data_IF_508378986576
#
_entry.id   IF_508378986576
#
_cell.length_a   1.000
_cell.length_b   1.000
_cell.length_c   1.000
_cell.angle_alpha   90.00
_cell.angle_beta   90.00
_cell.angle_gamma   90.00
#
_symmetry.space_group_name_H-M   'P 1'
#
loop_
_entity.id
_entity.type
_entity.pdbx_description
1 polymer ?
#
# COMPACT_ATOMS: atom_id res chain seq x y z
N UNK A 1 7.07 9.66 5.69
CA UNK A 1 5.84 9.78 6.31
C UNK A 1 5.11 8.65 5.11
N UNK A 2 4.79 8.41 3.96
CA UNK A 2 4.39 7.17 3.24
C UNK A 2 4.76 5.83 3.05
N UNK A 3 6.23 5.65 3.77
CA UNK A 3 6.52 3.89 4.85
C UNK A 3 5.45 4.01 5.87
N UNK A 4 5.55 5.09 7.02
CA UNK A 4 4.52 4.99 7.81
C UNK A 4 3.12 4.89 7.56
N UNK A 5 2.61 5.61 6.75
CA UNK A 5 0.82 4.92 6.20
C UNK A 5 1.59 3.55 5.68
N UNK A 6 2.28 3.36 4.65
CA UNK A 6 1.72 1.74 4.53
C UNK A 6 2.37 0.61 5.16
N UNK A 7 3.05 0.40 6.30
CA UNK A 7 3.13 0.04 7.41
C UNK A 7 2.13 0.09 8.27
N UNK A 8 1.68 1.11 8.16
CA UNK A 8 0.04 0.93 9.11
C UNK A 8 -1.06 -0.10 8.32
N UNK A 9 -1.03 0.36 6.86
CA UNK A 9 -1.82 -0.15 6.61
C UNK A 9 -1.74 -1.56 6.25
N UNK A 10 -0.26 -2.37 6.22
CA UNK A 10 -0.06 -3.39 6.05
C UNK A 10 -0.45 -4.27 7.71
N UNK A 11 0.12 -3.36 8.22
CA UNK A 11 -0.31 -3.97 10.00
C UNK A 11 -1.99 -3.75 10.71
N UNK A 12 -2.71 -3.66 9.34
CA UNK A 12 -3.90 -3.66 9.67
C UNK A 12 -4.05 -2.28 10.85
N UNK A 13 -3.59 -1.72 10.93
CA UNK A 13 -3.87 -0.77 12.46
C UNK A 13 -4.71 0.43 11.41
N UNK A 14 -4.61 1.02 10.44
CA UNK A 14 -5.39 2.12 9.59
C UNK A 14 -5.71 0.81 8.23
N UNK A 15 -6.68 2.13 7.93
CA UNK A 15 -7.12 1.21 6.28
C UNK A 15 -6.95 2.88 5.18
N UNK A 16 -7.18 2.02 3.85
CA UNK A 16 -6.65 3.22 2.79
C UNK A 16 -7.84 4.06 2.83
N UNK A 17 -9.03 3.98 2.98
CA UNK A 17 -9.88 5.08 3.18
C UNK A 17 -9.46 6.53 4.05
N UNK A 18 -9.02 5.82 4.84
CA UNK A 18 -8.25 7.25 5.85
C UNK A 18 -6.91 7.95 5.22
N UNK A 19 -6.67 7.03 4.11
CA UNK A 19 -5.34 8.00 3.64
C UNK A 19 -5.57 9.04 3.25
N UNK A 20 -5.26 10.42 3.16
CA UNK A 20 -5.09 11.70 2.58
C UNK A 20 -5.02 11.69 0.94
N UNK A 21 -5.75 11.95 0.38
CA UNK A 21 -6.74 11.57 -0.83
C UNK A 21 -5.00 12.00 -2.08
N UNK A 22 -3.82 13.58 -1.62
CA UNK A 22 -2.86 14.30 -1.84
C UNK A 22 -1.31 13.00 -1.62
N UNK A 23 -2.08 11.77 -0.80
CA UNK A 23 -0.99 10.74 -0.73
C UNK A 23 -0.89 9.61 -0.85
N UNK A 24 -2.20 8.98 -1.32
CA UNK A 24 -2.69 8.09 -1.95
C UNK A 24 -1.46 7.26 -2.87
N UNK A 25 -0.79 8.35 -3.75
CA UNK A 25 -0.18 7.90 -4.80
C UNK A 25 1.43 7.57 -4.50
N UNK A 26 1.86 8.62 -3.35
CA UNK A 26 2.98 7.80 -2.64
C UNK A 26 3.34 7.11 -1.72
N UNK A 27 1.95 6.55 -1.16
CA UNK A 27 1.90 5.06 -0.49
C UNK A 27 1.61 4.00 -1.51
N UNK A 28 0.69 4.27 -2.33
CA UNK A 28 0.63 3.10 -3.42
C UNK A 28 2.09 2.68 -4.19
N UNK A 29 2.81 3.67 -4.28
CA UNK A 29 4.05 3.34 -4.54
C UNK A 29 5.27 2.90 -3.84
N UNK A 30 5.03 3.06 -2.58
CA UNK A 30 5.55 2.48 -1.17
C UNK A 30 4.82 0.83 -1.18
N UNK A 31 3.60 0.92 -1.02
CA UNK A 31 3.28 -0.40 -1.31
C UNK A 31 3.54 -1.56 -2.41
N UNK A 32 3.33 -0.82 -4.06
CA UNK A 32 4.10 -1.63 -4.63
C UNK A 32 5.72 -2.30 -4.89
N UNK A 33 6.80 -0.96 -4.02
CA UNK A 33 7.88 -1.36 -4.08
C UNK A 33 8.31 -2.67 -3.07
N UNK A 34 7.44 -2.73 -2.12
CA UNK A 34 6.87 -4.00 -0.79
C UNK A 34 6.60 -5.06 -1.39
N UNK A 35 5.67 -5.48 -2.81
CA UNK A 35 5.27 -6.40 -3.56
C UNK A 35 7.19 -6.95 -4.22
N UNK A 36 7.89 -6.05 -5.00
CA UNK A 36 8.50 -6.07 -5.57
C UNK A 36 9.37 -6.89 -4.46
N UNK A 37 10.02 -6.52 -3.47
CA UNK A 37 10.99 -6.53 -2.77
C UNK A 37 10.41 -7.87 -1.95
N UNK A 38 9.39 -8.43 -1.95
CA UNK A 38 8.64 -9.77 -1.70
C UNK A 38 8.15 -9.22 0.22
N UNK A 39 7.97 -8.17 0.54
CA UNK A 39 7.84 -7.95 1.65
C UNK A 39 5.96 -7.58 2.01
N UNK A 40 5.63 -8.12 0.91
CA UNK A 40 3.74 -8.19 1.07
C UNK A 40 3.74 -8.85 -0.33
N UNK A 41 2.39 -9.80 -0.60
CA UNK A 41 1.80 -9.96 -1.94
C UNK A 41 0.96 -9.44 -2.52
N UNK A 42 1.15 -9.56 -4.08
CA UNK A 42 0.47 -8.87 -4.73
C UNK A 42 -1.32 -9.05 -4.48
N UNK A 43 -1.80 -10.01 -4.02
CA UNK A 43 -2.99 -10.41 -2.76
C UNK A 43 -3.26 -9.37 -1.81
N UNK A 44 -2.36 -9.21 -1.01
CA UNK A 44 -2.35 -7.60 0.20
C UNK A 44 -2.51 -6.85 -0.39
N UNK A 45 -1.48 -6.33 -1.19
CA UNK A 45 -1.86 -5.33 -1.90
C UNK A 45 -3.03 -4.85 -2.70
N UNK A 46 -3.69 -5.60 -3.10
CA UNK A 46 -4.99 -5.65 -3.61
C UNK A 46 -6.46 -5.51 -2.67
N UNK A 47 -5.82 -6.33 -1.63
CA UNK A 47 -6.31 -5.97 -0.05
C UNK A 47 -6.92 -4.81 0.77
N UNK A 48 -5.77 -3.83 0.38
CA UNK A 48 -5.25 -2.99 0.81
C UNK A 48 -6.09 -1.47 0.10
N UNK A 49 -5.46 -2.14 -1.31
CA UNK A 49 -5.82 -0.59 -1.57
C UNK A 49 -7.43 -0.91 -2.28
N UNK A 50 -7.61 -1.49 -2.93
CA UNK A 50 -8.99 -1.96 -3.63
C UNK A 50 -8.40 -2.04 -5.54
N UNK A 51 -7.15 -2.38 -5.38
CA UNK A 51 -6.53 -2.15 -6.69
C UNK A 51 -5.70 -2.92 -6.64
N UNK A 52 -6.15 -3.44 -8.26
CA UNK A 52 -4.72 -4.97 -8.45
C UNK A 52 -3.67 -4.60 -8.75
N UNK A 53 -2.45 -4.84 -8.36
CA UNK A 53 -1.41 -4.82 -8.46
C UNK A 53 -0.92 -5.02 -9.91
N UNK A 54 -1.13 -3.61 -10.59
CA UNK A 54 -0.58 -3.38 -12.30
C UNK A 54 1.12 -3.78 -12.22
N UNK A 55 2.05 -4.70 -11.55
CA UNK A 55 3.48 -4.54 -11.16
C UNK A 55 3.75 -4.32 -12.99
N UNK A 56 4.98 -3.07 -13.15
CA UNK A 56 5.46 -2.48 -14.40
C UNK A 56 6.68 -4.19 -14.43
#
# INVERSE_FOLDING_TARGET
MNAIWANRLVAGTRKWAEVPASRKAGVKAELASRVENGKISAEQYEEITGEVYAGE
#
